data_IF_414222839699
#
_entry.id   IF_414222839699
#
_cell.length_a   1.000
_cell.length_b   1.000
_cell.length_c   1.000
_cell.angle_alpha   90.00
_cell.angle_beta   90.00
_cell.angle_gamma   90.00
#
_symmetry.space_group_name_H-M   'P 1'
#
loop_
_entity.id
_entity.type
_entity.pdbx_description
1 polymer ?
#
# COMPACT_ATOMS: atom_id res chain seq x y z
N UNK A 1 18.36 -13.21 -72.06
CA UNK A 1 17.31 -13.09 -71.16
C UNK A 1 17.66 -12.30 -69.97
N UNK A 2 17.55 -10.94 -69.72
CA UNK A 2 17.68 -10.60 -67.88
C UNK A 2 16.37 -10.55 -67.40
N UNK A 3 16.36 -11.15 -66.37
CA UNK A 3 14.76 -10.91 -65.50
C UNK A 3 15.11 -9.79 -64.24
N UNK A 4 14.50 -8.78 -64.99
CA UNK A 4 14.64 -7.44 -64.26
C UNK A 4 13.57 -8.41 -62.68
N UNK A 5 14.44 -7.89 -61.61
CA UNK A 5 13.93 -7.96 -60.06
C UNK A 5 13.15 -7.07 -59.81
N UNK A 6 11.79 -6.60 -59.72
CA UNK A 6 11.11 -5.24 -58.96
C UNK A 6 11.24 -6.02 -57.63
N UNK A 7 11.82 -4.27 -57.49
CA UNK A 7 12.52 -4.33 -55.80
C UNK A 7 10.73 -3.66 -55.10
N UNK A 8 10.76 -4.58 -53.97
CA UNK A 8 9.59 -4.20 -53.15
C UNK A 8 9.50 -2.72 -53.01
N UNK A 9 8.55 -2.12 -53.12
CA UNK A 9 8.78 -0.48 -52.48
C UNK A 9 8.47 -0.52 -50.99
N UNK A 10 9.53 -0.32 -50.29
CA UNK A 10 9.62 0.03 -48.67
C UNK A 10 8.56 0.89 -48.33
N UNK A 11 6.84 0.63 -47.83
CA UNK A 11 6.11 1.94 -47.15
C UNK A 11 6.41 1.89 -46.17
N UNK A 12 6.95 3.65 -46.05
CA UNK A 12 7.70 3.90 -44.99
C UNK A 12 6.72 4.13 -43.89
N UNK A 13 7.19 4.96 -43.43
CA UNK A 13 6.15 5.64 -41.89
C UNK A 13 6.02 6.55 -42.27
N UNK A 14 4.72 7.22 -41.79
CA UNK A 14 4.40 8.56 -41.92
C UNK A 14 4.81 9.59 -41.27
N UNK A 15 5.16 11.10 -41.10
CA UNK A 15 5.57 11.92 -39.90
C UNK A 15 4.10 11.77 -39.05
N UNK A 16 3.16 12.11 -40.17
CA UNK A 16 1.63 12.36 -39.87
C UNK A 16 1.19 11.21 -38.62
N UNK A 17 1.60 10.51 -39.56
CA UNK A 17 0.94 8.99 -38.83
C UNK A 17 1.46 8.91 -37.05
N UNK A 18 2.85 9.28 -36.66
CA UNK A 18 3.85 9.33 -35.28
C UNK A 18 2.79 10.51 -34.87
N UNK A 19 2.49 11.73 -35.15
CA UNK A 19 2.40 12.94 -34.75
C UNK A 19 0.53 12.89 -34.12
N UNK A 20 -0.49 12.26 -34.71
CA UNK A 20 -1.60 11.60 -34.44
C UNK A 20 -1.28 11.02 -33.28
N UNK A 21 -0.75 9.71 -33.24
CA UNK A 21 -0.65 8.78 -32.18
C UNK A 21 0.13 9.31 -30.68
N UNK A 22 1.03 10.17 -30.64
CA UNK A 22 1.95 10.69 -29.71
C UNK A 22 0.58 11.62 -29.13
N UNK A 23 0.15 12.28 -29.79
CA UNK A 23 -1.36 13.14 -29.57
C UNK A 23 -1.99 12.68 -28.55
N UNK A 24 -3.02 11.50 -29.34
CA UNK A 24 -3.72 10.54 -28.68
C UNK A 24 -3.47 10.13 -27.14
N UNK A 25 -1.82 9.81 -27.52
CA UNK A 25 -1.35 9.04 -25.94
C UNK A 25 -0.79 10.69 -24.75
N UNK A 26 -0.56 11.19 -25.61
CA UNK A 26 -0.65 12.42 -24.68
C UNK A 26 -1.79 12.86 -23.43
N UNK A 27 -2.85 12.88 -24.47
CA UNK A 27 -4.25 13.30 -23.94
C UNK A 27 -4.58 12.30 -22.76
N UNK A 28 -4.67 10.69 -23.53
CA UNK A 28 -4.72 10.03 -22.08
C UNK A 28 -4.41 9.91 -20.83
N UNK A 29 -2.92 9.92 -21.62
CA UNK A 29 -1.49 9.90 -20.19
C UNK A 29 -2.10 11.45 -18.99
N UNK A 30 -2.86 12.39 -19.96
CA UNK A 30 -2.73 13.41 -18.82
C UNK A 30 -3.71 13.13 -18.41
N UNK A 31 -5.05 12.16 -18.18
CA UNK A 31 -6.06 11.95 -17.23
C UNK A 31 -5.54 10.92 -16.62
N UNK A 32 -5.15 9.96 -17.11
CA UNK A 32 -4.54 8.61 -16.49
C UNK A 32 -3.78 8.88 -15.40
N UNK A 33 -2.70 9.73 -15.17
CA UNK A 33 -1.52 10.16 -14.59
C UNK A 33 -2.53 9.96 -12.82
N UNK A 34 -3.36 11.35 -12.71
CA UNK A 34 -3.32 11.55 -11.46
C UNK A 34 -4.57 10.38 -10.91
N UNK A 35 -5.15 10.15 -11.53
CA UNK A 35 -5.83 8.47 -11.32
C UNK A 35 -4.94 7.34 -10.78
N UNK A 36 -4.42 7.41 -11.55
CA UNK A 36 -3.39 6.02 -10.84
C UNK A 36 -2.93 6.46 -9.35
N UNK A 37 -2.31 7.62 -9.19
CA UNK A 37 -1.78 8.01 -8.25
C UNK A 37 -2.55 8.10 -6.69
N UNK A 38 -4.07 8.35 -6.91
CA UNK A 38 -5.10 8.10 -5.74
C UNK A 38 -5.27 6.80 -5.86
N UNK A 39 -5.64 5.87 -7.02
CA UNK A 39 -5.77 4.50 -6.52
C UNK A 39 -4.83 4.05 -5.52
N UNK A 40 -3.42 4.05 -6.11
CA UNK A 40 -2.21 3.70 -5.63
C UNK A 40 -1.98 3.78 -3.74
N UNK A 41 -2.55 5.02 -3.24
CA UNK A 41 -2.98 5.36 -2.35
C UNK A 41 -3.85 4.78 -1.31
N UNK A 42 -4.83 4.60 -1.89
CA UNK A 42 -5.87 3.62 -1.21
C UNK A 42 -5.81 2.34 -0.70
N UNK A 43 -5.12 2.10 -2.04
CA UNK A 43 -4.40 0.17 -2.19
C UNK A 43 -3.45 0.36 -0.81
N UNK A 44 -2.92 1.33 -0.74
CA UNK A 44 -1.63 1.54 0.25
C UNK A 44 -1.86 1.04 1.86
N UNK A 45 -3.51 2.13 1.98
CA UNK A 45 -4.83 2.24 3.13
C UNK A 45 -5.24 0.82 3.16
N UNK A 46 -5.73 0.30 2.28
CA UNK A 46 -6.01 -0.79 2.82
C UNK A 46 -5.04 -2.24 2.89
N UNK A 47 -3.76 -2.00 2.61
CA UNK A 47 -3.20 -2.85 3.03
C UNK A 47 -2.25 -2.53 4.37
N UNK A 48 -2.58 -1.37 4.64
CA UNK A 48 -2.48 -0.93 6.15
C UNK A 48 -2.95 -1.22 7.03
N UNK A 49 -4.21 -1.18 6.63
CA UNK A 49 -5.71 -1.59 7.57
C UNK A 49 -5.22 -3.25 7.45
N UNK A 50 -5.31 -4.07 6.97
CA UNK A 50 -5.15 -5.50 6.91
C UNK A 50 -3.86 -5.66 7.45
N UNK A 51 -2.92 -5.31 7.52
CA UNK A 51 -1.73 -5.39 7.97
C UNK A 51 -1.68 -5.38 9.68
N UNK A 52 -2.40 -4.50 10.24
CA UNK A 52 -2.68 -3.69 11.36
C UNK A 52 -3.60 -4.93 11.74
N UNK A 53 -5.11 -5.53 11.14
CA UNK A 53 -6.01 -6.73 11.33
C UNK A 53 -4.30 -7.78 11.66
N UNK A 54 -3.58 -8.00 10.75
CA UNK A 54 -2.90 -9.38 11.61
C UNK A 54 -2.14 -9.28 12.50
N UNK A 55 -1.52 -7.94 12.66
CA UNK A 55 -0.84 -7.80 14.10
C UNK A 55 -2.18 -8.01 15.11
N UNK A 56 -2.83 -7.29 15.20
CA UNK A 56 -3.87 -7.70 16.38
C UNK A 56 -4.76 -9.01 16.56
N UNK A 57 -4.80 -9.87 15.13
CA UNK A 57 -5.31 -11.48 15.61
C UNK A 57 -4.02 -12.10 16.19
N UNK A 58 -2.35 -11.50 15.93
CA UNK A 58 -1.72 -12.18 16.20
C UNK A 58 -1.59 -12.00 17.54
N UNK A 59 -2.15 -11.02 18.14
CA UNK A 59 -1.66 -10.58 19.91
C UNK A 59 -2.79 -11.20 20.36
N UNK A 60 -4.41 -11.23 20.08
CA UNK A 60 -5.33 -11.95 20.53
C UNK A 60 -5.29 -13.59 20.63
N UNK A 61 -4.01 -14.21 19.52
CA UNK A 61 -4.17 -15.44 19.30
C UNK A 61 -2.64 -16.03 20.48
N UNK A 62 -2.00 -14.98 20.57
CA UNK A 62 -0.58 -14.79 21.75
C UNK A 62 -1.58 -14.98 23.03
N UNK A 63 -2.44 -13.68 23.39
CA UNK A 63 -2.82 -13.80 24.43
C UNK A 63 -3.93 -14.99 24.93
N UNK A 64 -4.51 -16.01 23.87
CA UNK A 64 -5.52 -16.81 24.16
C UNK A 64 -4.52 -18.19 24.65
N UNK A 65 -3.13 -18.17 24.24
CA UNK A 65 -2.36 -19.60 23.86
C UNK A 65 -1.17 -19.38 25.15
N UNK A 66 -0.91 -18.01 26.03
CA UNK A 66 0.26 -17.73 26.63
C UNK A 66 -0.44 -17.43 28.08
N UNK A 67 -0.21 -18.16 29.18
CA UNK A 67 -0.09 -17.75 30.37
C UNK A 67 0.42 -16.60 31.27
N UNK A 68 1.15 -15.97 30.20
CA UNK A 68 1.22 -14.67 31.16
C UNK A 68 1.10 -13.11 29.39
N UNK A 69 0.05 -12.98 29.76
CA UNK A 69 -0.64 -12.04 28.55
C UNK A 69 0.31 -11.22 28.42
N UNK A 70 0.38 -10.57 27.05
CA UNK A 70 1.05 -9.15 26.74
C UNK A 70 0.37 -8.47 28.07
N UNK A 71 1.09 -6.72 28.09
CA UNK A 71 0.57 -5.94 28.42
C UNK A 71 -0.64 -5.32 27.83
N UNK A 72 -1.19 -4.35 28.84
CA UNK A 72 -2.70 -3.75 27.78
C UNK A 72 -2.03 -2.90 26.79
N UNK A 73 -3.29 -3.14 25.70
CA UNK A 73 -2.99 -2.86 24.19
C UNK A 73 -2.62 -0.99 24.03
N UNK A 74 -2.41 -0.19 24.86
CA UNK A 74 -2.28 0.98 25.45
C UNK A 74 -0.41 1.40 25.18
N UNK A 75 0.07 0.01 25.68
CA UNK A 75 1.54 0.12 25.74
C UNK A 75 2.33 -0.78 25.14
N UNK A 76 1.78 -1.47 24.22
CA UNK A 76 1.91 -3.01 23.74
C UNK A 76 2.14 -2.36 22.35
N UNK A 77 3.33 -2.69 21.42
CA UNK A 77 3.92 -2.19 20.32
C UNK A 77 3.93 -3.67 19.29
N UNK A 78 3.27 -3.21 18.28
CA UNK A 78 3.59 -3.91 16.53
C UNK A 78 5.38 -4.88 17.03
N UNK A 79 6.66 -4.00 17.24
CA UNK A 79 7.79 -4.49 17.66
C UNK A 79 7.34 -5.53 18.70
N UNK A 80 7.03 -5.28 19.72
CA UNK A 80 6.73 -6.14 20.97
C UNK A 80 5.99 -7.57 20.64
N UNK A 81 4.88 -7.32 20.42
CA UNK A 81 4.04 -8.42 19.46
C UNK A 81 5.23 -9.19 18.88
N UNK A 82 6.00 -8.83 17.60
CA UNK A 82 6.64 -9.67 17.09
C UNK A 82 7.64 -10.17 17.89
N UNK A 83 8.53 -9.51 18.35
CA UNK A 83 9.52 -10.06 19.44
C UNK A 83 9.10 -11.70 20.11
N UNK A 84 7.70 -11.10 20.77
CA UNK A 84 6.95 -12.09 21.90
C UNK A 84 6.83 -13.31 20.81
N UNK A 85 6.43 -12.89 19.59
CA UNK A 85 5.74 -14.20 18.85
C UNK A 85 6.93 -14.80 18.71
N UNK A 86 7.72 -14.54 18.10
CA UNK A 86 9.48 -15.00 17.51
C UNK A 86 10.10 -15.61 18.85
N UNK A 87 9.64 -15.34 19.71
CA UNK A 87 10.54 -15.83 21.47
C UNK A 87 9.88 -16.97 21.54
N UNK A 88 8.91 -16.94 21.42
CA UNK A 88 7.56 -18.58 22.10
C UNK A 88 7.13 -19.36 21.03
N UNK A 89 8.52 -18.98 19.93
CA UNK A 89 8.07 -19.72 18.50
C UNK A 89 6.13 -20.01 18.05
N UNK A 90 5.36 -18.93 18.59
CA UNK A 90 4.43 -18.69 18.18
C UNK A 90 4.16 -18.75 16.43
N UNK A 91 5.12 -18.30 15.72
CA UNK A 91 4.96 -18.30 14.04
C UNK A 91 4.12 -19.33 12.99
N UNK A 92 4.39 -20.30 14.00
CA UNK A 92 3.06 -21.27 13.12
C UNK A 92 1.47 -20.77 13.48
N UNK A 93 1.25 -19.71 14.50
CA UNK A 93 0.05 -19.62 14.45
C UNK A 93 -0.28 -18.29 14.04
N UNK A 94 0.38 -17.30 13.57
CA UNK A 94 0.48 -16.33 13.26
C UNK A 94 2.21 -15.69 12.35
N UNK A 95 1.33 -15.16 10.99
CA UNK A 95 2.76 -14.94 10.37
C UNK A 95 2.53 -13.13 9.96
N UNK A 96 4.06 -13.19 10.53
CA UNK A 96 3.61 -11.39 10.79
C UNK A 96 5.56 -10.75 9.67
N UNK A 97 5.43 -11.64 9.08
CA UNK A 97 6.95 -11.28 8.14
C UNK A 97 6.33 -10.53 7.17
N UNK A 98 5.72 -10.26 6.74
CA UNK A 98 4.71 -9.35 5.32
C UNK A 98 4.71 -8.19 6.32
N UNK A 99 4.60 -8.06 7.01
CA UNK A 99 4.12 -6.47 7.64
C UNK A 99 5.14 -5.48 7.99
N UNK A 100 5.08 -4.35 6.58
CA UNK A 100 6.12 -3.10 6.63
C UNK A 100 5.70 -1.73 6.34
N UNK A 101 4.66 -2.21 5.98
CA UNK A 101 3.30 -1.08 5.80
C UNK A 101 3.20 -0.22 7.21
N UNK A 102 3.50 -1.20 8.59
CA UNK A 102 3.00 -0.61 9.63
C UNK A 102 4.10 -0.53 10.44
N UNK A 103 4.69 0.93 11.13
CA UNK A 103 6.03 0.90 11.46
C UNK A 103 5.75 0.41 13.33
N UNK A 104 6.97 -0.25 13.52
CA UNK A 104 7.25 -1.42 14.52
C UNK A 104 6.65 -0.62 15.78
N UNK A 105 6.92 0.96 15.79
CA UNK A 105 6.44 1.77 17.20
C UNK A 105 4.91 1.79 17.21
N UNK A 106 4.05 1.61 16.50
CA UNK A 106 2.62 1.39 16.43
C UNK A 106 2.02 0.94 17.66
N UNK A 107 0.99 1.49 18.75
CA UNK A 107 0.35 1.13 19.26
C UNK A 107 -0.76 -0.23 19.32
N UNK A 108 -1.26 -1.01 19.74
CA UNK A 108 -1.99 -1.71 19.81
C UNK A 108 -3.48 -1.16 19.49
N UNK A 109 -4.11 0.03 20.61
CA UNK A 109 -5.16 0.54 20.33
C UNK A 109 -5.25 1.63 18.81
N UNK A 110 -3.74 2.12 18.22
CA UNK A 110 -4.08 2.63 17.16
C UNK A 110 -4.36 1.66 16.03
N UNK A 111 -4.15 0.13 16.13
CA UNK A 111 -4.11 -0.86 15.51
C UNK A 111 -5.74 -1.28 15.08
N UNK A 112 -6.20 -1.32 16.75
CA UNK A 112 -7.63 -1.20 16.82
C UNK A 112 -8.57 -0.34 16.28
N UNK A 113 -8.11 0.89 16.56
CA UNK A 113 -8.77 1.87 15.93
C UNK A 113 -8.77 2.25 14.13
N UNK A 114 -7.82 1.51 13.85
CA UNK A 114 -7.32 1.19 12.46
C UNK A 114 -8.23 0.40 11.39
N UNK A 115 -8.85 -0.52 12.35
CA UNK A 115 -9.48 -1.70 11.48
C UNK A 115 -11.23 -1.69 12.43
N UNK A 116 -11.04 -0.64 13.43
CA UNK A 116 -12.33 -0.50 13.59
C UNK A 116 -13.06 0.50 12.34
N UNK A 117 -12.54 0.86 11.28
CA UNK A 117 -13.16 1.72 10.05
C UNK A 117 -13.66 2.82 10.30
N UNK A 118 -13.25 3.53 11.65
CA UNK A 118 -14.00 5.09 11.93
C UNK A 118 -12.83 5.60 11.17
N UNK A 119 -11.56 5.89 11.21
CA UNK A 119 -11.32 7.22 10.90
C UNK A 119 -9.89 6.42 9.49
N UNK A 120 -9.51 7.15 8.63
CA UNK A 120 -8.88 6.60 7.27
C UNK A 120 -7.50 6.94 8.40
N UNK A 121 -6.50 6.12 7.78
CA UNK A 121 -5.16 6.13 8.39
C UNK A 121 -4.15 6.95 7.17
N UNK A 122 -3.14 7.68 8.52
CA UNK A 122 -2.47 8.76 7.09
C UNK A 122 -1.25 7.96 7.01
N UNK A 123 -0.92 7.94 5.85
CA UNK A 123 0.61 7.24 5.24
C UNK A 123 1.22 8.31 4.86
N UNK A 124 2.70 8.55 5.56
CA UNK A 124 3.33 9.45 5.59
C UNK A 124 4.21 9.36 3.75
N UNK A 125 5.03 10.17 3.61
CA UNK A 125 5.79 9.80 2.50
C UNK A 125 6.76 8.91 2.10
N UNK A 126 6.84 8.16 3.58
CA UNK A 126 7.82 7.09 3.27
C UNK A 126 6.93 5.32 2.91
N UNK A 127 5.66 5.75 2.63
CA UNK A 127 4.99 5.05 2.15
C UNK A 127 4.65 3.47 4.09
N UNK A 128 4.93 4.13 4.62
CA UNK A 128 4.47 3.48 5.96
C UNK A 128 3.51 4.22 6.73
N UNK A 129 2.99 3.55 7.68
CA UNK A 129 1.76 3.98 8.52
C UNK A 129 2.22 3.83 10.16
N UNK A 130 2.63 5.51 10.42
CA UNK A 130 3.64 5.65 12.00
C UNK A 130 2.36 5.69 13.36
N UNK A 131 0.92 5.64 13.06
CA UNK A 131 -0.01 5.18 13.80
C UNK A 131 -1.11 6.79 13.30
N UNK A 132 -0.45 7.64 12.59
CA UNK A 132 -1.52 9.01 12.04
C UNK A 132 -2.85 8.45 11.92
N UNK A 133 -4.33 9.17 12.33
CA UNK A 133 -5.61 9.38 11.17
C UNK A 133 -5.55 10.66 10.49
N UNK A 134 -5.74 10.38 9.03
CA UNK A 134 -6.65 11.33 8.70
C UNK A 134 -7.67 12.04 9.58
N UNK A 135 -7.96 13.45 9.11
CA UNK A 135 -8.63 14.00 9.85
C UNK A 135 -10.13 14.29 9.94
N UNK A 136 -11.14 14.24 10.04
CA UNK A 136 -12.81 14.03 9.54
C UNK A 136 -12.63 14.62 8.46
N UNK A 137 -12.00 15.74 8.37
CA UNK A 137 -11.72 16.92 7.32
C UNK A 137 -12.14 16.29 5.74
N UNK A 138 -12.84 15.36 5.75
CA UNK A 138 -12.64 14.77 3.62
C UNK A 138 -12.91 15.48 2.89
N UNK A 139 -11.65 15.40 2.05
CA UNK A 139 -11.69 15.93 0.73
C UNK A 139 -10.02 16.90 0.20
N UNK A 140 -9.76 15.62 -0.59
CA UNK A 140 -8.16 15.70 -0.82
C UNK A 140 -7.31 17.21 -1.29
N UNK A 141 -6.60 17.52 -0.25
CA UNK A 141 -5.73 18.29 -0.34
C UNK A 141 -5.32 18.31 -1.41
N UNK A 142 -4.94 18.57 -2.62
CA UNK A 142 -3.80 19.07 -3.23
C UNK A 142 -3.27 20.14 -2.76
N UNK A 143 -1.75 20.30 -2.26
CA UNK A 143 -1.22 20.90 -1.97
C UNK A 143 -1.08 22.54 -2.41
N UNK A 144 -2.44 23.07 -1.77
CA UNK A 144 -2.48 24.98 -2.34
C UNK A 144 -1.27 26.00 -1.84
N UNK A 145 -0.40 25.76 -3.16
CA UNK A 145 0.26 26.62 -3.20
C UNK A 145 1.70 26.46 -2.11
#
# INVERSE_FOLDING_TARGET
MKLIKKGKKKKGFTLIELIAVIAIIGILAAVLVPKVFGYMQDAKKSKVVAQARSVLMAYETYNAKVTIPLPEPKTCTVKKVKDEIANKKLTEYADLDGIDLVDDNVTLDKLKEATDGKKEVKIENSGKWTGAFEDSTGGNTTPSN
#
